data_IF_957031447435
#
_entry.id   IF_957031447435
#
_cell.length_a   1.000
_cell.length_b   1.000
_cell.length_c   1.000
_cell.angle_alpha   90.00
_cell.angle_beta   90.00
_cell.angle_gamma   90.00
#
_symmetry.space_group_name_H-M   'P 1'
#
loop_
_entity.id
_entity.type
_entity.pdbx_description
1 polymer ?
#
# COMPACT_ATOMS: atom_id res chain seq x y z
N UNK A 1 -2.20 2.36 0.33
CA UNK A 1 -3.00 2.51 1.09
C UNK A 1 -4.06 1.36 1.54
N UNK A 2 -4.88 1.40 2.86
CA UNK A 2 -5.50 0.35 3.59
C UNK A 2 -7.05 0.75 3.82
N UNK A 3 -7.81 -0.20 3.25
CA UNK A 3 -9.24 0.62 3.35
C UNK A 3 -10.35 -0.51 4.53
N UNK A 4 -10.39 0.11 5.62
CA UNK A 4 -11.17 -1.13 6.55
C UNK A 4 -12.87 -1.02 6.66
N UNK A 5 -13.05 -1.75 6.27
CA UNK A 5 -14.58 -2.49 6.28
C UNK A 5 -14.93 -3.31 7.08
N UNK A 6 -16.12 -2.75 8.40
CA UNK A 6 -16.51 -3.62 8.93
C UNK A 6 -17.86 -4.09 8.87
N UNK A 7 -18.55 -5.17 9.51
CA UNK A 7 -19.27 -5.98 9.30
C UNK A 7 -20.78 -5.18 9.33
N UNK A 8 -21.35 -4.83 8.49
CA UNK A 8 -22.69 -3.95 8.16
C UNK A 8 -22.15 -2.64 8.19
N UNK A 9 -20.77 -2.33 7.97
CA UNK A 9 -20.26 -0.83 7.30
C UNK A 9 -21.27 0.02 6.45
N UNK A 10 -21.59 1.03 7.08
CA UNK A 10 -22.50 2.25 5.88
C UNK A 10 -20.76 3.08 5.56
N UNK A 11 -21.56 3.62 4.54
CA UNK A 11 -20.56 4.57 3.57
C UNK A 11 -19.44 5.36 4.69
N UNK A 12 -20.32 6.21 5.68
CA UNK A 12 -19.85 6.88 6.97
C UNK A 12 -18.77 5.96 7.93
N UNK A 13 -18.82 4.84 7.96
CA UNK A 13 -17.84 3.47 8.52
C UNK A 13 -16.81 3.77 8.41
N UNK A 14 -17.06 3.97 6.78
CA UNK A 14 -15.12 3.51 5.93
C UNK A 14 -14.40 4.29 6.11
N UNK A 15 -13.06 3.46 6.77
CA UNK A 15 -12.08 4.33 7.08
C UNK A 15 -10.77 3.85 6.17
N UNK A 16 -10.27 4.72 5.61
CA UNK A 16 -9.17 4.48 4.75
C UNK A 16 -7.84 5.32 4.91
N UNK A 17 -6.68 5.24 4.50
CA UNK A 17 -5.44 6.30 4.62
C UNK A 17 -4.11 5.17 4.26
N UNK A 18 -3.34 5.79 4.10
CA UNK A 18 -1.71 5.56 3.46
C UNK A 18 -1.03 4.68 4.68
N UNK A 19 -0.42 3.24 4.53
CA UNK A 19 0.13 3.07 5.58
C UNK A 19 1.72 3.25 5.39
N UNK A 20 2.12 3.78 4.18
CA UNK A 20 3.64 3.90 4.02
C UNK A 20 3.59 3.30 2.32
N UNK A 21 4.88 3.02 2.15
CA UNK A 21 5.42 2.83 0.24
C UNK A 21 4.90 1.40 0.36
N UNK A 22 4.16 1.14 -0.87
CA UNK A 22 3.75 -0.01 -1.44
C UNK A 22 5.27 -0.55 -2.44
N UNK A 23 5.15 -1.17 -4.14
CA UNK A 23 5.79 -1.48 -4.84
C UNK A 23 6.79 -0.35 -4.96
N UNK A 24 6.47 0.93 -4.88
CA UNK A 24 7.15 2.13 -5.78
C UNK A 24 8.80 2.38 -5.18
N UNK A 25 9.00 1.96 -3.90
CA UNK A 25 10.13 2.24 -3.30
C UNK A 25 10.96 1.18 -3.99
N UNK A 26 10.53 -0.36 -4.03
CA UNK A 26 11.18 -1.93 -4.20
C UNK A 26 11.58 -1.60 -5.81
N UNK A 27 10.78 -1.04 -7.00
CA UNK A 27 10.60 -0.67 -8.06
C UNK A 27 11.70 0.37 -8.07
N UNK A 28 11.75 1.34 -7.77
CA UNK A 28 13.07 2.59 -7.59
C UNK A 28 14.34 1.62 -7.62
N UNK A 29 14.42 1.23 -6.66
CA UNK A 29 15.58 -0.01 -6.14
C UNK A 29 16.32 -1.08 -7.16
N UNK A 30 15.11 -1.57 -7.37
CA UNK A 30 15.01 -2.38 -8.53
C UNK A 30 15.78 -1.88 -10.22
N UNK A 31 15.33 -0.50 -10.13
CA UNK A 31 15.80 0.37 -11.48
C UNK A 31 17.01 0.84 -11.12
N UNK A 32 17.76 0.90 -9.75
CA UNK A 32 18.95 1.55 -9.92
C UNK A 32 20.04 -0.01 -9.54
N UNK A 33 19.59 -0.71 -8.68
CA UNK A 33 20.35 -2.31 -8.99
C UNK A 33 20.65 -3.07 -9.45
N UNK A 34 19.49 -2.43 -10.71
CA UNK A 34 19.17 -4.23 -11.39
C UNK A 34 18.81 -3.44 -13.04
N UNK A 35 18.62 -2.77 -12.93
CA UNK A 35 17.80 -2.00 -14.08
C UNK A 35 16.71 -2.73 -14.78
N UNK A 36 16.13 -3.38 -13.41
CA UNK A 36 14.65 -3.73 -13.90
C UNK A 36 13.56 -2.96 -13.68
N UNK A 37 12.29 -2.90 -14.10
CA UNK A 37 11.34 -1.94 -13.53
C UNK A 37 10.99 -2.35 -12.28
N UNK A 38 10.87 -3.76 -12.07
CA UNK A 38 10.17 -4.33 -10.79
C UNK A 38 10.63 -5.67 -10.57
N UNK A 39 10.43 -6.27 -9.41
CA UNK A 39 10.89 -7.53 -8.98
C UNK A 39 9.91 -8.54 -9.48
N UNK A 40 9.95 -9.30 -10.58
CA UNK A 40 9.11 -10.07 -11.29
C UNK A 40 8.99 -11.31 -10.47
N UNK A 41 8.07 -11.89 -9.53
CA UNK A 41 7.66 -12.71 -9.09
C UNK A 41 8.53 -13.00 -7.60
N UNK A 42 9.02 -11.59 -7.11
CA UNK A 42 10.20 -11.59 -6.15
C UNK A 42 11.49 -12.51 -6.19
N UNK A 43 11.95 -12.77 -7.85
CA UNK A 43 13.20 -13.44 -8.07
C UNK A 43 14.27 -12.69 -6.96
N UNK A 44 14.32 -11.67 -7.32
CA UNK A 44 15.71 -11.11 -6.48
C UNK A 44 15.39 -11.01 -4.74
N UNK A 45 14.44 -10.26 -4.42
CA UNK A 45 14.09 -10.40 -2.62
C UNK A 45 13.82 -11.36 -2.54
N UNK A 46 13.55 -12.87 -2.90
CA UNK A 46 13.98 -14.33 -2.27
C UNK A 46 15.60 -14.80 -2.49
N UNK A 47 16.19 -14.24 -3.00
CA UNK A 47 17.67 -14.13 -3.10
C UNK A 47 18.69 -13.80 -1.89
N UNK A 48 17.69 -12.58 -1.30
CA UNK A 48 18.32 -11.90 -0.69
C UNK A 48 18.22 -12.53 1.27
N UNK A 49 18.54 -11.99 1.70
CA UNK A 49 18.46 -12.13 3.52
C UNK A 49 17.75 -10.71 3.87
N UNK A 50 17.22 -10.99 4.94
CA UNK A 50 16.76 -10.04 5.52
C UNK A 50 17.76 -8.91 6.35
N UNK A 51 18.13 -7.96 6.54
CA UNK A 51 19.42 -6.97 6.91
C UNK A 51 18.96 -5.74 8.19
N UNK A 52 19.41 -6.95 9.26
CA UNK A 52 18.88 -6.01 10.16
C UNK A 52 19.45 -4.87 10.66
N UNK A 53 20.54 -4.02 9.83
CA UNK A 53 20.71 -2.69 10.18
C UNK A 53 19.92 -1.52 8.95
N UNK A 54 19.86 -2.52 7.84
CA UNK A 54 18.95 -1.79 7.27
C UNK A 54 17.39 -1.80 7.15
N UNK A 55 17.19 -2.39 7.72
CA UNK A 55 15.58 -2.91 8.24
C UNK A 55 15.20 -1.75 9.30
N UNK A 56 16.52 -1.54 10.44
CA UNK A 56 16.29 -0.69 11.55
C UNK A 56 16.70 0.90 11.38
N UNK A 57 17.11 1.04 10.06
CA UNK A 57 17.36 2.40 9.47
C UNK A 57 15.85 2.60 8.90
N UNK A 58 15.27 1.77 8.53
CA UNK A 58 13.73 2.28 7.55
C UNK A 58 12.56 2.43 8.91
N UNK A 59 12.76 1.54 9.64
CA UNK A 59 11.92 1.82 11.08
C UNK A 59 11.59 2.95 11.36
N UNK A 60 12.90 3.61 11.39
CA UNK A 60 12.97 5.09 12.50
C UNK A 60 12.17 6.29 11.19
N UNK A 61 11.83 5.69 10.23
CA UNK A 61 11.07 6.83 9.34
C UNK A 61 9.59 6.99 9.78
N UNK A 62 9.28 8.11 10.10
CA UNK A 62 8.05 8.43 10.94
C UNK A 62 6.99 8.94 10.09
N UNK A 63 7.30 8.66 8.66
CA UNK A 63 6.32 9.07 7.95
C UNK A 63 5.32 8.19 8.12
N UNK A 64 5.08 7.44 7.94
CA UNK A 64 4.33 5.89 7.89
C UNK A 64 3.23 5.75 9.77
N UNK A 65 4.34 6.24 10.72
CA UNK A 65 3.89 6.38 12.03
C UNK A 65 2.61 7.13 12.36
N UNK A 66 2.87 8.64 11.33
CA UNK A 66 1.68 9.79 11.82
C UNK A 66 0.44 9.05 11.80
N UNK A 67 -0.18 9.83 12.59
CA UNK A 67 -2.30 9.41 12.74
C UNK A 67 -2.56 9.25 11.54
N UNK A 68 -3.42 8.86 11.21
CA UNK A 68 -4.70 9.26 10.48
C UNK A 68 -5.20 10.62 10.22
N UNK A 69 -6.15 11.04 9.61
CA UNK A 69 -6.09 11.36 8.36
C UNK A 69 -4.39 11.19 8.01
N UNK A 70 -4.03 10.49 6.65
CA UNK A 70 -3.13 10.64 6.29
C UNK A 70 -3.28 10.37 4.85
N UNK A 71 -1.90 10.98 3.93
CA UNK A 71 -1.77 10.04 2.53
C UNK A 71 0.03 10.31 2.54
N UNK A 72 0.65 9.75 1.90
CA UNK A 72 2.27 9.96 1.18
C UNK A 72 2.17 8.90 -0.10
N UNK A 73 3.24 9.31 -0.68
CA UNK A 73 3.43 8.88 -2.10
C UNK A 73 5.27 9.42 -2.58
N UNK A 74 5.26 9.72 -3.60
CA UNK A 74 6.79 9.65 -4.65
C UNK A 74 7.26 10.95 -3.89
N UNK A 75 6.99 11.74 -2.97
CA UNK A 75 7.66 13.24 -2.19
C UNK A 75 7.91 12.99 -0.75
N UNK A 76 7.74 11.64 -0.23
CA UNK A 76 8.10 11.20 0.66
C UNK A 76 9.41 10.13 0.11
N UNK A 77 8.44 9.33 -0.23
CA UNK A 77 9.66 7.39 -0.33
C UNK A 77 9.66 7.37 -1.96
N UNK A 78 10.35 8.76 -2.84
CA UNK A 78 10.56 8.49 -4.14
C UNK A 78 12.02 8.84 -3.84
N UNK A 79 12.73 9.27 -5.34
CA UNK A 79 14.19 9.02 -5.64
C UNK A 79 15.33 9.56 -4.23
N UNK A 80 14.38 10.57 -3.74
CA UNK A 80 15.70 10.71 -2.52
C UNK A 80 15.76 10.00 -1.35
N UNK A 81 14.63 9.28 -1.03
CA UNK A 81 14.61 8.82 0.23
C UNK A 81 15.68 6.64 -0.59
N UNK A 82 15.27 6.62 -1.71
CA UNK A 82 15.83 5.82 -2.26
C UNK A 82 17.42 5.92 -2.54
N UNK A 83 17.75 7.27 -2.84
CA UNK A 83 18.92 7.54 -2.93
C UNK A 83 19.75 7.56 -1.02
N UNK A 84 19.11 7.86 -0.31
CA UNK A 84 19.89 8.01 0.97
C UNK A 84 20.03 6.70 1.10
N UNK A 85 19.36 5.23 0.78
CA UNK A 85 19.25 4.15 1.25
C UNK A 85 20.40 3.52 0.44
N UNK A 86 20.64 3.87 -0.92
CA UNK A 86 21.43 3.66 -2.23
C UNK A 86 23.09 4.03 -1.30
N UNK A 87 23.03 4.94 -0.72
CA UNK A 87 24.42 5.70 -0.84
C UNK A 87 24.98 4.90 1.07
N UNK A 88 23.93 5.10 2.11
CA UNK A 88 24.40 4.60 3.67
C UNK A 88 24.85 3.03 3.40
N UNK A 89 23.89 2.38 2.55
CA UNK A 89 23.61 0.85 2.31
C UNK A 89 24.83 0.22 1.22
N UNK A 90 25.65 1.42 0.41
CA UNK A 90 26.50 0.71 -0.48
C UNK A 90 26.85 -0.16 -0.95
N UNK A 91 27.62 -1.17 0.26
CA UNK A 91 28.19 -2.13 0.81
C UNK A 91 27.73 -3.35 1.11
N UNK A 92 26.10 -3.16 1.03
CA UNK A 92 25.17 -3.96 1.15
C UNK A 92 24.94 -5.08 0.05
N UNK A 93 24.91 -6.14 0.32
CA UNK A 93 24.19 -7.22 -0.84
C UNK A 93 22.90 -6.32 -1.43
N UNK A 94 22.92 -6.30 -2.33
CA UNK A 94 21.61 -5.68 -3.78
C UNK A 94 20.83 -6.52 -3.34
N UNK A 95 20.96 -7.58 -3.39
CA UNK A 95 19.32 -8.79 -2.93
C UNK A 95 18.92 -8.69 -1.46
N UNK A 96 19.99 -8.11 -0.34
CA UNK A 96 19.29 -8.27 0.67
C UNK A 96 18.45 -6.55 0.63
N UNK A 97 19.33 -5.64 0.28
CA UNK A 97 18.47 -4.32 0.15
C UNK A 97 17.35 -4.82 -0.34
N UNK A 98 16.62 -5.50 -1.95
CA UNK A 98 15.43 -5.72 -2.28
C UNK A 98 14.92 -6.53 -0.77
N UNK A 99 15.07 -7.36 -0.65
CA UNK A 99 14.79 -8.32 0.54
C UNK A 99 13.96 -7.35 1.65
N UNK A 100 14.86 -6.67 2.05
CA UNK A 100 14.86 -6.08 3.14
C UNK A 100 13.57 -4.61 3.00
N UNK A 101 13.76 -3.99 1.56
CA UNK A 101 12.65 -3.00 2.02
C UNK A 101 11.81 -3.90 1.11
N UNK A 102 11.31 -4.94 0.81
CA UNK A 102 9.83 -5.71 0.64
C UNK A 102 9.80 -6.10 2.10
N UNK A 103 10.52 -6.59 2.93
CA UNK A 103 9.90 -6.89 4.17
C UNK A 103 9.41 -5.55 4.96
N UNK A 104 9.62 -3.97 5.02
CA UNK A 104 9.62 -2.61 5.03
C UNK A 104 8.43 -2.74 4.94
N UNK A 105 7.37 -2.64 3.11
CA UNK A 105 6.58 -2.65 2.48
C UNK A 105 5.55 -3.25 3.68
N UNK A 106 5.64 -4.32 4.30
CA UNK A 106 4.83 -5.43 4.54
C UNK A 106 4.86 -4.98 5.93
N UNK A 107 6.01 -4.56 6.89
CA UNK A 107 6.12 -3.95 8.07
C UNK A 107 5.29 -2.76 8.42
N UNK A 108 5.26 -2.04 7.19
CA UNK A 108 4.52 -0.41 7.52
C UNK A 108 2.92 -0.64 7.61
N UNK A 109 2.60 -1.82 6.59
CA UNK A 109 0.70 -2.18 6.69
C UNK A 109 0.63 -3.13 7.79
N UNK A 110 1.06 -3.82 8.50
CA UNK A 110 1.08 -4.30 9.59
C UNK A 110 0.79 -3.27 10.62
N UNK A 111 2.40 -2.76 11.43
CA UNK A 111 2.48 -1.46 11.71
C UNK A 111 0.88 -0.71 11.53
N UNK A 112 0.91 -0.45 10.77
CA UNK A 112 -0.59 0.48 10.78
C UNK A 112 -1.57 0.12 11.37
N UNK A 113 -2.12 -1.02 10.88
CA UNK A 113 -2.92 -2.28 11.50
C UNK A 113 -2.99 -2.23 12.61
N UNK A 114 -2.07 -2.77 13.25
CA UNK A 114 -1.84 -2.61 14.67
C UNK A 114 -2.52 -1.67 15.66
N UNK A 115 -1.86 -0.27 15.70
CA UNK A 115 -1.60 1.13 15.94
C UNK A 115 -2.81 1.80 15.87
N UNK A 116 -3.54 1.60 14.73
CA UNK A 116 -4.68 2.17 13.94
C UNK A 116 -6.33 1.96 13.68
N UNK A 117 -5.94 0.52 13.66
CA UNK A 117 -6.85 -0.27 13.67
C UNK A 117 -7.80 -1.65 14.63
N UNK A 118 -6.42 -2.12 15.12
CA UNK A 118 -6.99 -3.41 15.62
C UNK A 118 -7.78 -3.26 16.89
N UNK A 119 -7.79 -2.28 17.87
CA UNK A 119 -8.49 -1.43 18.76
C UNK A 119 -9.65 -1.98 18.42
N UNK A 120 -10.08 -1.34 17.50
CA UNK A 120 -11.42 -0.98 17.02
C UNK A 120 -11.89 -1.95 16.20
N UNK A 121 -11.25 -2.64 15.41
CA UNK A 121 -11.83 -3.42 14.62
C UNK A 121 -10.24 -4.84 14.25
N UNK A 122 -10.85 -5.91 14.70
CA UNK A 122 -10.25 -7.03 14.30
C UNK A 122 -10.08 -7.06 12.78
N UNK A 123 -9.32 -7.67 12.17
CA UNK A 123 -9.96 -8.31 11.02
C UNK A 123 -9.72 -9.57 11.33
N UNK A 124 -10.61 -10.07 10.29
CA UNK A 124 -10.80 -11.85 9.61
C UNK A 124 -10.22 -11.85 8.40
N UNK A 125 -9.97 -11.41 7.15
CA UNK A 125 -9.84 -10.99 6.12
C UNK A 125 -9.05 -9.68 5.43
N UNK A 126 -7.70 -9.57 5.13
CA UNK A 126 -7.00 -8.95 4.34
C UNK A 126 -7.21 -9.39 2.89
N UNK A 127 -7.69 -8.36 1.94
CA UNK A 127 -8.15 -8.32 0.51
C UNK A 127 -6.44 -7.62 -0.22
N UNK A 128 -5.84 -8.16 -0.37
CA UNK A 128 -4.85 -7.12 -1.56
C UNK A 128 -5.04 -6.97 -2.63
N UNK A 129 -4.92 -5.89 -3.28
CA UNK A 129 -4.92 -5.53 -4.58
C UNK A 129 -3.72 -4.47 -5.20
N UNK A 130 -3.80 -4.60 -6.33
CA UNK A 130 -2.54 -3.93 -7.19
C UNK A 130 -2.00 -4.73 -7.45
N UNK A 131 -0.76 -4.07 -7.78
CA UNK A 131 0.37 -4.96 -8.31
C UNK A 131 1.61 -5.76 -7.28
N UNK A 132 0.98 -5.24 -5.72
CA UNK A 132 1.82 -5.93 -5.02
C UNK A 132 1.04 -7.14 -4.23
N UNK A 133 0.02 -7.34 -5.13
CA UNK A 133 -0.71 -8.72 -5.05
C UNK A 133 -0.12 -9.57 -6.08
N UNK A 134 0.43 -9.61 -6.82
CA UNK A 134 1.49 -10.25 -7.54
C UNK A 134 2.99 -10.71 -6.92
N UNK A 135 3.26 -10.00 -5.80
CA UNK A 135 4.73 -10.20 -5.45
C UNK A 135 4.54 -11.33 -3.73
N UNK A 136 4.88 -12.51 -4.48
CA UNK A 136 4.98 -13.95 -3.83
C UNK A 136 5.57 -13.61 -2.12
N UNK A 137 6.78 -13.40 -2.29
CA UNK A 137 7.30 -12.80 -1.08
C UNK A 137 6.69 -11.64 -0.04
N UNK A 138 5.96 -10.72 -0.47
CA UNK A 138 4.97 -9.69 0.25
C UNK A 138 3.86 -10.14 0.50
N UNK A 139 3.11 -10.93 -0.11
CA UNK A 139 2.00 -11.85 -0.02
C UNK A 139 2.17 -12.79 1.31
N UNK A 140 3.22 -13.61 1.50
CA UNK A 140 4.11 -14.25 2.49
C UNK A 140 4.38 -14.08 3.91
N UNK A 141 4.97 -12.63 3.94
CA UNK A 141 5.60 -11.96 4.73
C UNK A 141 4.07 -11.37 5.49
N UNK A 142 3.37 -10.83 4.25
CA UNK A 142 1.83 -10.12 5.22
C UNK A 142 0.64 -11.43 5.81
N UNK A 143 0.92 -12.74 5.11
CA UNK A 143 0.46 -14.04 5.91
C UNK A 143 1.38 -14.26 7.20
N UNK A 144 2.35 -13.81 7.95
CA UNK A 144 2.77 -13.66 9.06
C UNK A 144 3.21 -12.88 9.78
N UNK A 145 2.81 -11.57 9.32
CA UNK A 145 1.92 -10.58 10.47
C UNK A 145 0.91 -10.43 10.52
N UNK A 146 -0.34 -11.19 9.82
CA UNK A 146 -1.35 -10.72 9.83
C UNK A 146 -1.83 -12.32 10.42
N UNK A 147 -1.55 -13.45 11.10
CA UNK A 147 -1.70 -14.52 11.54
C UNK A 147 -2.97 -14.32 12.43
N UNK A 148 -3.87 -15.13 11.92
CA UNK A 148 -5.32 -15.31 12.34
C UNK A 148 -6.33 -14.82 11.20
N UNK A 149 -5.68 -14.02 10.42
CA UNK A 149 -6.95 -13.24 9.60
C UNK A 149 -6.35 -13.97 8.21
N UNK A 150 -7.32 -14.30 7.25
CA UNK A 150 -7.23 -14.77 6.12
C UNK A 150 -6.40 -13.69 5.31
N UNK A 151 -5.26 -13.92 4.19
CA UNK A 151 -5.03 -12.80 3.73
C UNK A 151 -4.82 -13.56 2.06
N UNK A 152 -5.78 -12.81 1.45
CA UNK A 152 -5.67 -13.35 -0.08
C UNK A 152 -5.63 -11.96 -0.89
N UNK A 153 -5.54 -12.36 -2.17
CA UNK A 153 -5.42 -11.48 -3.37
C UNK A 153 -7.37 -11.35 -3.58
N UNK A 154 -7.38 -10.07 -3.98
CA UNK A 154 -8.95 -9.75 -4.42
C UNK A 154 -8.91 -10.49 -6.15
N UNK A 155 -10.23 -11.53 -5.90
CA UNK A 155 -11.04 -12.19 -6.79
C UNK A 155 -12.51 -11.96 -6.71
N UNK A 156 -12.76 -11.06 -7.07
CA UNK A 156 -14.20 -10.89 -7.13
C UNK A 156 -14.97 -11.33 -8.76
N UNK A 157 -15.84 -11.80 -8.79
CA UNK A 157 -16.44 -11.99 -9.94
C UNK A 157 -16.21 -10.73 -11.47
N UNK A 158 -15.52 -10.77 -11.87
CA UNK A 158 -15.48 -9.30 -13.12
C UNK A 158 -14.43 -8.14 -12.67
N UNK A 159 -13.98 -8.48 -11.05
CA UNK A 159 -12.77 -7.26 -10.50
C UNK A 159 -11.87 -7.94 -10.60
N UNK A 160 -10.32 -7.76 -10.86
CA UNK A 160 -9.25 -8.21 -10.83
C UNK A 160 -8.32 -7.01 -10.01
N UNK A 161 -7.24 -7.49 -9.77
CA UNK A 161 -6.40 -6.77 -8.62
C UNK A 161 -5.66 -5.34 -9.90
N UNK A 162 -5.69 -5.66 -11.32
CA UNK A 162 -5.81 -4.98 -12.03
C UNK A 162 -6.39 -3.98 -12.62
N UNK A 163 -8.34 -4.56 -12.48
CA UNK A 163 -9.15 -3.13 -13.24
C UNK A 163 -9.61 -2.85 -12.60
N UNK A 164 -9.63 -2.98 -10.86
CA UNK A 164 -10.15 -2.37 -9.63
C UNK A 164 -10.02 -0.56 -10.02
N UNK A 165 -9.11 -0.48 -10.18
CA UNK A 165 -8.66 0.62 -9.63
C UNK A 165 -9.65 1.96 -11.44
N UNK A 166 -9.36 0.95 -12.76
CA UNK A 166 -10.30 1.61 -13.84
C UNK A 166 -11.97 1.49 -13.31
N UNK A 167 -12.46 0.84 -12.93
CA UNK A 167 -13.91 0.34 -12.21
C UNK A 167 -14.11 1.25 -11.91
N UNK A 168 -12.99 1.74 -10.58
CA UNK A 168 -13.62 2.77 -9.81
C UNK A 168 -13.84 3.88 -10.03
N UNK A 169 -12.68 4.53 -11.48
CA UNK A 169 -12.69 5.67 -12.30
C UNK A 169 -14.01 5.40 -12.85
N UNK A 170 -14.85 4.38 -13.25
CA UNK A 170 -15.76 3.97 -14.12
C UNK A 170 -17.39 4.43 -13.32
N UNK A 171 -17.29 4.21 -12.17
CA UNK A 171 -18.25 4.70 -10.93
C UNK A 171 -18.39 5.75 -10.44
N UNK A 172 -16.71 6.14 -10.31
CA UNK A 172 -17.10 7.83 -10.13
C UNK A 172 -17.68 8.56 -11.25
N UNK A 173 -17.42 8.45 -12.75
CA UNK A 173 -17.70 9.07 -13.78
C UNK A 173 -19.28 8.58 -13.64
N UNK A 174 -20.21 7.21 -13.05
CA UNK A 174 -21.49 7.38 -13.24
C UNK A 174 -21.70 8.23 -11.74
N UNK A 175 -21.42 8.11 -11.10
CA UNK A 175 -21.69 9.10 -9.90
C UNK A 175 -21.83 10.88 -9.83
N UNK A 176 -20.92 11.26 -11.48
CA UNK A 176 -20.49 12.43 -11.72
C UNK A 176 -21.83 12.55 -12.45
N UNK A 177 -22.23 12.01 -13.42
CA UNK A 177 -23.34 12.22 -14.37
C UNK A 177 -24.73 11.67 -13.32
N UNK A 178 -24.97 11.50 -12.47
CA UNK A 178 -25.64 11.04 -11.93
C UNK A 178 -26.25 12.33 -10.80
N UNK A 179 -24.82 12.98 -10.93
CA UNK A 179 -25.58 14.29 -9.63
C UNK A 179 -24.82 13.64 -8.10
N UNK A 180 -24.39 12.46 -7.96
CA UNK A 180 -24.09 11.75 -6.25
C UNK A 180 -23.33 12.16 -5.84
N UNK A 181 -22.81 12.38 -4.77
CA UNK A 181 -22.14 12.49 -3.98
C UNK A 181 -20.63 11.25 -3.51
N UNK A 182 -19.92 11.08 -4.14
CA UNK A 182 -18.45 10.54 -4.20
C UNK A 182 -17.91 10.35 -3.50
N UNK A 183 -17.37 11.36 -2.29
CA UNK A 183 -15.95 11.33 -1.67
C UNK A 183 -17.03 10.65 -0.07
N UNK A 184 -15.86 10.26 0.66
CA UNK A 184 -16.37 9.73 2.06
C UNK A 184 -15.49 10.34 3.05
N UNK A 185 -16.08 11.14 3.72
CA UNK A 185 -15.92 12.58 4.32
C UNK A 185 -14.82 12.02 5.71
N UNK A 186 -15.06 10.90 6.28
CA UNK A 186 -14.51 9.90 7.20
C UNK A 186 -13.27 9.35 6.37
N UNK A 187 -13.09 9.29 5.09
CA UNK A 187 -11.48 9.26 4.98
C UNK A 187 -10.88 10.49 4.43
N UNK A 188 -11.55 10.96 3.28
CA UNK A 188 -10.68 12.56 3.23
C UNK A 188 -10.50 13.19 4.53
N UNK A 189 -11.44 13.78 5.06
CA UNK A 189 -11.44 14.72 6.31
C UNK A 189 -12.63 15.56 5.67
N UNK A 190 -13.05 15.96 4.62
CA UNK A 190 -14.18 16.94 4.21
C UNK A 190 -15.18 16.65 4.96
N UNK A 191 -15.64 18.35 5.37
CA UNK A 191 -16.86 18.16 5.98
C UNK A 191 -18.23 18.54 4.93
N UNK A 192 -17.84 17.97 4.01
CA UNK A 192 -19.18 18.14 3.26
C UNK A 192 -19.25 17.10 1.90
N UNK A 193 -20.50 16.10 1.97
CA UNK A 193 -20.20 15.43 0.55
C UNK A 193 -20.53 16.36 -0.37
N UNK A 194 -19.57 15.89 -1.56
CA UNK A 194 -19.21 16.58 -3.10
C UNK A 194 -19.18 15.74 -3.86
N UNK A 195 -19.78 15.95 -4.82
CA UNK A 195 -19.36 15.48 -6.49
C UNK A 195 -18.12 15.16 -6.83
N UNK A 196 -17.69 14.36 -7.03
CA UNK A 196 -16.39 14.47 -7.78
C UNK A 196 -16.41 14.56 -9.64
N UNK A 197 -15.68 14.96 -9.95
CA UNK A 197 -14.81 14.76 -11.30
C UNK A 197 -15.31 16.53 -12.49
N UNK A 198 -15.25 16.55 -13.33
CA UNK A 198 -15.50 17.74 -14.41
C UNK A 198 -16.04 16.98 -15.43
N UNK A 199 -17.08 17.23 -16.19
CA UNK A 199 -17.42 17.48 -17.14
C UNK A 199 -16.80 17.59 -18.50
N UNK A 200 -16.16 16.95 -19.32
CA UNK A 200 -15.78 17.48 -20.58
C UNK A 200 -16.43 17.11 -21.50
N UNK A 201 -17.48 18.16 -22.27
CA UNK A 201 -17.89 17.76 -23.35
C UNK A 201 -16.85 17.30 -24.53
N UNK A 202 -17.36 16.50 -25.48
CA UNK A 202 -16.75 15.87 -26.92
C UNK A 202 -16.93 16.79 -27.92
#
# INVERSE_FOLDING_TARGET
NITVLKRNARKQDVFAFDTGPGNMIIDGLMYHLFKKKYDKNSLVAKKGTLNPELFNYLIMDSAYRAEPPKSTGREHYGMEFQKKILKKFKRLNKYDIIRTVTEFTAYTIWYNYKNFIESDCKIDELIVSGGGAHNPLLMYTLNNYFKGAKVSKLKVNGITTQNKEAILFAVLANECIAGNPANVNSVTGSTKDVILGKICQA
#
